data_IF_317197204132
#
_entry.id   IF_317197204132
#
_cell.length_a   1.000
_cell.length_b   1.000
_cell.length_c   1.000
_cell.angle_alpha   90.00
_cell.angle_beta   90.00
_cell.angle_gamma   90.00
#
_symmetry.space_group_name_H-M   'P 1'
#
loop_
_entity.id
_entity.type
_entity.pdbx_description
1 polymer ?
#
# COMPACT_ATOMS: atom_id res chain seq x y z
N UNK A 1 13.04 10.78 2.21
CA UNK A 1 11.71 10.28 2.02
C UNK A 1 11.81 9.05 3.03
N UNK A 2 11.35 8.91 3.85
CA UNK A 2 10.75 7.88 5.08
C UNK A 2 9.78 7.07 4.75
N UNK A 3 10.02 5.81 5.09
CA UNK A 3 8.77 4.87 4.68
C UNK A 3 8.52 4.47 6.22
N UNK A 4 6.79 4.39 6.50
CA UNK A 4 6.54 4.03 7.66
C UNK A 4 5.31 2.92 6.92
N UNK A 5 4.95 1.68 7.65
CA UNK A 5 4.15 0.50 7.34
C UNK A 5 3.51 0.19 9.27
N UNK A 6 1.83 0.75 9.03
CA UNK A 6 1.14 1.13 10.09
C UNK A 6 1.17 -0.96 10.72
N UNK A 7 0.68 -1.14 11.54
CA UNK A 7 1.02 -2.28 12.24
C UNK A 7 0.10 -3.40 11.75
N UNK A 8 -1.23 -2.84 11.39
CA UNK A 8 -2.09 -3.52 10.91
C UNK A 8 -1.71 -4.07 9.08
N UNK A 9 -1.38 -2.99 8.61
CA UNK A 9 -0.63 -3.17 6.85
C UNK A 9 0.82 -4.46 7.38
N UNK A 10 1.42 -4.25 8.05
CA UNK A 10 2.20 -5.49 8.18
C UNK A 10 1.90 -6.48 8.78
N UNK A 11 0.60 -6.63 9.76
CA UNK A 11 -0.08 -7.99 9.94
C UNK A 11 -0.66 -8.48 9.00
N UNK A 12 -1.36 -7.77 7.70
CA UNK A 12 -1.85 -8.34 6.38
C UNK A 12 -0.52 -8.47 5.52
N UNK A 13 0.81 -7.81 5.45
CA UNK A 13 1.63 -8.61 4.85
C UNK A 13 2.17 -9.85 5.04
N UNK A 14 2.35 -9.93 6.71
CA UNK A 14 3.03 -11.78 7.18
C UNK A 14 2.03 -12.61 7.35
N UNK A 15 0.51 -12.23 6.53
CA UNK A 15 -0.78 -13.32 6.33
C UNK A 15 -0.67 -13.36 4.56
N UNK A 16 -0.06 -13.03 3.63
CA UNK A 16 0.58 -13.42 2.33
C UNK A 16 1.00 -14.45 1.91
N UNK A 17 0.87 -15.54 1.29
CA UNK A 17 1.79 -16.02 0.28
C UNK A 17 3.21 -15.56 0.57
N UNK A 18 3.83 -16.87 0.64
CA UNK A 18 5.40 -15.84 0.73
C UNK A 18 5.85 -15.12 -0.31
N UNK A 19 5.29 -15.93 -1.94
CA UNK A 19 6.08 -15.34 -2.90
C UNK A 19 5.58 -13.80 -3.08
N UNK A 20 4.06 -14.07 -2.83
CA UNK A 20 3.70 -12.32 -2.81
C UNK A 20 4.46 -11.23 -1.86
N UNK A 21 4.57 -11.76 -0.32
CA UNK A 21 5.35 -11.24 0.20
C UNK A 21 6.70 -10.45 -0.10
N UNK A 22 7.38 -11.08 -0.75
CA UNK A 22 8.47 -10.69 -1.33
C UNK A 22 8.36 -9.64 -2.72
N UNK A 23 7.17 -9.70 -3.25
CA UNK A 23 6.93 -9.42 -4.32
C UNK A 23 6.39 -8.12 -3.99
N UNK A 24 5.63 -7.42 -3.02
CA UNK A 24 4.56 -6.78 -2.44
C UNK A 24 5.74 -6.00 -1.52
N UNK A 25 6.67 -6.23 -0.93
CA UNK A 25 7.78 -5.47 0.07
C UNK A 25 9.03 -4.72 -1.14
N UNK A 26 8.96 -5.26 -2.53
CA UNK A 26 9.94 -4.75 -3.59
C UNK A 26 9.22 -3.96 -3.90
N UNK A 27 7.80 -3.93 -4.11
CA UNK A 27 7.11 -2.75 -4.02
C UNK A 27 7.03 -1.91 -3.50
N UNK A 28 6.94 -1.87 -2.61
CA UNK A 28 6.68 -1.31 -0.94
C UNK A 28 7.95 -0.41 -1.11
N UNK A 29 9.29 -0.76 -1.09
CA UNK A 29 10.60 -0.37 -1.12
C UNK A 29 10.87 0.84 -2.68
N UNK A 30 10.07 0.26 -3.60
CA UNK A 30 10.17 1.49 -4.74
C UNK A 30 9.29 2.55 -4.81
N UNK A 31 8.44 2.67 -4.06
CA UNK A 31 7.53 3.74 -3.86
C UNK A 31 8.51 5.31 -2.80
N UNK A 32 9.57 4.66 -2.06
CA UNK A 32 10.61 5.87 -1.81
C UNK A 32 11.64 6.10 -2.16
N UNK A 33 11.92 5.42 -3.69
CA UNK A 33 13.23 5.58 -4.24
C UNK A 33 12.80 6.26 -5.39
N UNK A 34 11.93 7.07 -5.51
CA UNK A 34 11.45 7.92 -6.66
C UNK A 34 11.23 7.06 -7.85
N UNK A 35 11.82 5.91 -8.15
CA UNK A 35 11.57 5.41 -9.41
C UNK A 35 10.37 5.27 -9.54
N UNK A 36 9.88 5.28 -11.26
CA UNK A 36 8.33 5.01 -11.83
C UNK A 36 7.74 3.97 -11.47
N UNK A 37 7.02 4.06 -10.92
CA UNK A 37 5.86 3.04 -10.06
C UNK A 37 4.81 2.99 -11.31
N UNK A 38 4.75 1.98 -11.95
CA UNK A 38 3.21 1.37 -12.89
C UNK A 38 2.47 1.35 -12.04
N UNK A 39 0.99 1.73 -12.66
CA UNK A 39 -0.22 1.19 -11.80
C UNK A 39 -0.72 1.86 -10.55
N UNK A 40 -0.06 3.16 -10.27
CA UNK A 40 -0.82 4.11 -9.33
C UNK A 40 -2.05 4.98 -9.76
N UNK A 41 -2.25 4.78 -9.04
CA UNK A 41 -3.59 5.61 -8.65
C UNK A 41 -4.03 6.57 -7.41
N UNK A 42 -4.80 7.94 -7.54
CA UNK A 42 -5.63 8.48 -6.62
C UNK A 42 -6.53 7.46 -6.16
N UNK A 43 -7.02 7.54 -4.35
CA UNK A 43 -8.58 7.02 -4.53
C UNK A 43 -9.45 8.19 -3.89
N UNK A 44 -10.21 8.25 -5.07
CA UNK A 44 -11.16 9.28 -4.63
C UNK A 44 -12.31 9.33 -3.23
N UNK A 45 -12.12 9.87 -2.75
CA UNK A 45 -12.68 10.36 -1.67
C UNK A 45 -11.60 10.46 -0.24
N UNK A 46 -10.43 10.45 -0.52
CA UNK A 46 -9.48 10.54 0.06
C UNK A 46 -8.27 11.44 -0.28
N UNK A 47 -7.78 12.02 0.70
CA UNK A 47 -6.84 13.40 0.17
C UNK A 47 -4.99 12.43 0.48
N UNK A 48 -4.25 12.76 -0.81
CA UNK A 48 -3.14 12.59 -0.78
C UNK A 48 -2.92 10.56 -0.05
N UNK A 49 -4.36 10.07 -0.62
CA UNK A 49 -4.15 8.61 -0.76
C UNK A 49 -4.08 7.83 -1.65
N UNK A 50 -3.27 7.11 -2.12
CA UNK A 50 -2.77 6.42 -3.70
C UNK A 50 -2.95 5.11 -3.23
N UNK A 51 -3.15 4.05 -4.15
CA UNK A 51 -2.99 2.77 -4.60
C UNK A 51 -2.32 2.11 -6.07
N UNK A 52 -1.41 1.10 -5.13
CA UNK A 52 -0.51 -0.11 -5.92
C UNK A 52 -1.20 -1.20 -6.03
N UNK A 53 -1.27 -1.25 -7.57
CA UNK A 53 -1.87 -2.59 -7.90
C UNK A 53 -1.06 -3.32 -7.67
N UNK A 54 -0.86 -4.75 -7.38
CA UNK A 54 0.38 -5.64 -7.64
C UNK A 54 -0.20 -7.28 -7.34
N UNK A 55 -0.89 -7.65 -8.93
CA UNK A 55 -1.26 -8.94 -9.27
C UNK A 55 -3.37 -8.46 -8.99
N UNK A 56 -3.53 -8.92 -8.09
CA UNK A 56 -4.68 -9.18 -7.24
C UNK A 56 -4.73 -8.48 -5.95
N UNK A 57 -3.41 -7.80 -5.66
CA UNK A 57 -3.18 -7.22 -4.06
C UNK A 57 -3.10 -6.16 -4.44
N UNK A 58 -3.75 -4.93 -3.43
CA UNK A 58 -3.44 -3.44 -3.62
C UNK A 58 -2.65 -3.15 -2.53
N UNK A 59 -2.02 -2.24 -2.60
CA UNK A 59 -1.24 -1.64 -1.22
C UNK A 59 -1.71 -0.34 -1.35
N UNK A 60 -2.33 0.25 -0.45
CA UNK A 60 -2.70 1.80 -0.48
C UNK A 60 -1.84 2.39 0.58
N UNK A 61 -1.64 3.55 0.34
CA UNK A 61 -0.43 3.99 0.99
C UNK A 61 -0.60 6.00 0.94
N UNK A 62 -0.92 6.75 1.75
CA UNK A 62 -0.32 7.94 2.27
C UNK A 62 0.81 8.77 1.62
N UNK A 63 0.89 9.51 1.04
CA UNK A 63 2.00 10.22 0.45
C UNK A 63 2.13 11.75 0.67
N UNK A 64 3.11 12.12 1.47
CA UNK A 64 3.92 13.75 2.18
C UNK A 64 4.95 13.83 0.69
N UNK A 65 5.48 14.83 1.15
CA UNK A 65 7.21 15.62 0.77
C UNK A 65 8.07 14.52 1.16
N UNK A 66 7.63 14.22 2.64
CA UNK A 66 9.07 13.83 3.20
C UNK A 66 8.94 12.14 3.61
N UNK A 67 7.09 11.61 3.37
CA UNK A 67 6.93 10.30 4.19
C UNK A 67 5.44 9.58 2.90
N UNK A 68 6.41 8.16 2.98
CA UNK A 68 5.19 7.67 2.54
C UNK A 68 4.56 6.39 3.42
N UNK A 69 3.63 6.53 3.71
CA UNK A 69 3.03 5.66 5.10
C UNK A 69 1.98 4.36 4.29
N UNK A 70 2.44 3.19 4.19
CA UNK A 70 1.68 2.07 4.08
C UNK A 70 0.39 1.63 5.16
N UNK A 71 -0.87 1.72 4.63
CA UNK A 71 -2.12 1.71 5.17
C UNK A 71 -2.94 0.58 5.42
N UNK A 72 -2.56 0.06 4.13
CA UNK A 72 -3.38 -1.15 3.96
C UNK A 72 -2.34 -2.29 2.92
N UNK A 73 -2.58 -3.37 3.40
CA UNK A 73 -1.92 -4.38 2.10
C UNK A 73 -3.39 -5.55 1.89
N UNK A 74 -3.86 -5.64 1.01
CA UNK A 74 -4.91 -7.13 0.89
C UNK A 74 -5.45 -7.14 -0.36
N UNK A 75 -5.90 -8.23 -0.56
CA UNK A 75 -6.28 -8.20 -1.79
C UNK A 75 -7.84 -7.53 -2.10
N UNK A 76 -8.01 -7.75 -3.79
CA UNK A 76 -8.32 -6.94 -4.35
C UNK A 76 -10.20 -6.75 -3.62
N UNK A 77 -10.95 -7.23 -3.17
CA UNK A 77 -12.03 -7.91 -2.44
C UNK A 77 -11.95 -6.95 -1.07
N UNK A 78 -10.92 -6.97 -0.30
CA UNK A 78 -10.87 -6.70 0.53
C UNK A 78 -10.06 -5.45 1.50
N UNK A 79 -9.27 -5.25 0.58
CA UNK A 79 -8.60 -3.86 0.35
C UNK A 79 -9.38 -2.57 1.12
N UNK A 80 -10.54 -2.67 0.21
CA UNK A 80 -11.63 -0.96 0.10
C UNK A 80 -12.40 -1.22 1.44
N UNK A 81 -12.15 -2.79 2.55
CA UNK A 81 -13.47 -2.82 3.05
C UNK A 81 -12.48 -2.33 4.55
N UNK A 82 -10.72 -2.63 4.37
CA UNK A 82 -10.26 -2.74 5.36
C UNK A 82 -9.58 -1.19 5.16
N UNK A 83 -9.86 -0.26 4.18
CA UNK A 83 -9.61 0.85 3.94
C UNK A 83 -10.36 1.76 4.80
N UNK A 84 -11.53 1.63 4.31
CA UNK A 84 -13.01 2.33 5.31
C UNK A 84 -12.48 2.30 6.27
N UNK A 85 -12.90 0.99 6.90
CA UNK A 85 -12.34 0.89 8.49
C UNK A 85 -11.36 1.31 9.25
N UNK A 86 -9.76 1.77 8.53
CA UNK A 86 -8.98 2.33 9.04
C UNK A 86 -8.61 4.09 9.07
N UNK A 87 -9.49 4.67 7.40
CA UNK A 87 -9.35 6.38 6.87
C UNK A 87 -11.00 6.85 7.12
N UNK A 88 -12.33 5.62 6.76
CA UNK A 88 -13.36 6.42 7.33
C UNK A 88 -13.63 6.22 8.81
#
# INVERSE_FOLDING_TARGET
>A
MRLTILGSARKQLKGLPKFKQIIVSQKIRALTTGKQISNVETLSGYRSVYRVRVGDYRIVYKRTIDEVCVVVIGHRKEAYKLLERLLG
#
